data_IF_147318194654
#
_entry.id   IF_147318194654
#
_cell.length_a   1.000
_cell.length_b   1.000
_cell.length_c   1.000
_cell.angle_alpha   90.00
_cell.angle_beta   90.00
_cell.angle_gamma   90.00
#
_symmetry.space_group_name_H-M   'P 1'
#
loop_
_entity.id
_entity.type
_entity.pdbx_description
1 polymer ?
#
# COMPACT_ATOMS: atom_id res chain seq x y z
N UNK A 1 -20.59 -17.29 19.34
CA UNK A 1 -20.14 -18.15 18.26
C UNK A 1 -18.42 -18.44 18.40
N UNK A 2 -18.06 -19.37 19.63
CA UNK A 2 -16.43 -19.52 19.78
C UNK A 2 -16.24 -19.94 18.75
N UNK A 3 -15.30 -19.76 18.02
CA UNK A 3 -14.25 -20.33 16.56
C UNK A 3 -13.52 -21.28 17.31
N UNK A 4 -13.14 -22.19 16.50
CA UNK A 4 -11.97 -23.49 17.06
C UNK A 4 -10.61 -22.69 16.34
N UNK A 5 -9.49 -22.89 17.30
CA UNK A 5 -8.34 -22.34 16.83
C UNK A 5 -7.76 -22.26 15.65
N UNK A 6 -7.96 -23.88 15.06
CA UNK A 6 -7.90 -23.88 14.16
C UNK A 6 -8.65 -22.99 12.59
N UNK A 7 -10.46 -23.06 12.91
CA UNK A 7 -11.14 -22.51 11.96
C UNK A 7 -10.37 -20.95 12.02
N UNK A 8 -10.41 -20.12 12.99
CA UNK A 8 -9.41 -18.78 12.86
C UNK A 8 -8.51 -18.94 12.54
N UNK A 9 -7.21 -19.70 12.52
CA UNK A 9 -6.04 -19.92 11.76
C UNK A 9 -6.67 -19.90 10.18
N UNK A 10 -7.04 -20.65 9.87
CA UNK A 10 -7.46 -20.73 8.55
C UNK A 10 -7.96 -19.20 8.06
N UNK A 11 -9.54 -18.71 8.65
CA UNK A 11 -9.28 -17.36 8.46
C UNK A 11 -9.12 -16.31 8.09
N UNK A 12 -7.59 -16.40 8.92
CA UNK A 12 -6.71 -15.57 8.90
C UNK A 12 -5.62 -15.93 7.47
N UNK A 13 -5.41 -16.91 7.35
CA UNK A 13 -4.55 -17.13 6.46
C UNK A 13 -5.38 -16.79 5.05
N UNK A 14 -6.47 -17.58 4.89
CA UNK A 14 -7.17 -17.44 3.98
C UNK A 14 -7.58 -15.65 3.01
N UNK A 15 -7.43 -14.35 4.59
CA UNK A 15 -7.61 -13.18 3.92
C UNK A 15 -6.47 -12.73 3.63
N UNK A 16 -5.24 -13.26 4.63
CA UNK A 16 -4.09 -12.44 4.28
C UNK A 16 -3.43 -12.77 2.40
N UNK A 17 -4.05 -14.35 2.19
CA UNK A 17 -3.68 -14.78 0.52
C UNK A 17 -4.54 -13.85 -0.16
N UNK A 18 -6.22 -13.46 0.11
CA UNK A 18 -6.58 -12.58 -0.84
C UNK A 18 -6.22 -10.98 -0.99
N UNK A 19 -5.40 -10.85 0.57
CA UNK A 19 -5.01 -9.24 -0.10
C UNK A 19 -3.93 -9.28 -0.48
N UNK A 20 -3.50 -10.52 -0.42
CA UNK A 20 -1.80 -10.40 -0.88
C UNK A 20 -2.20 -10.73 -3.04
N UNK A 21 -3.12 -10.96 -2.62
CA UNK A 21 -3.59 -11.24 -4.26
C UNK A 21 -3.85 -10.60 -4.94
N UNK A 22 -4.46 -9.26 -4.19
CA UNK A 22 -4.99 -7.64 -4.88
C UNK A 22 -3.73 -7.07 -4.82
N UNK A 23 -2.74 -7.00 -3.65
CA UNK A 23 -1.97 -6.39 -4.68
C UNK A 23 -1.79 -6.76 -5.59
N UNK A 24 -1.36 -7.68 -6.06
CA UNK A 24 -1.01 -8.61 -7.06
C UNK A 24 -1.74 -7.45 -8.30
N UNK A 25 -2.91 -7.89 -8.07
CA UNK A 25 -4.28 -7.06 -9.33
C UNK A 25 -4.28 -5.81 -9.07
N UNK A 26 -3.97 -5.41 -8.41
CA UNK A 26 -3.48 -4.01 -8.12
C UNK A 26 -2.24 -3.50 -8.91
N UNK A 27 -0.90 -4.23 -8.96
CA UNK A 27 0.18 -3.83 -9.92
C UNK A 27 -0.01 -4.52 -11.15
N UNK A 28 -0.95 -5.43 -11.71
CA UNK A 28 -1.29 -5.86 -12.80
C UNK A 28 -2.26 -4.80 -13.74
N UNK A 29 -3.28 -4.46 -13.38
CA UNK A 29 -3.93 -3.96 -14.16
C UNK A 29 -4.11 -2.61 -13.87
N UNK A 30 -4.72 -1.77 -12.40
CA UNK A 30 -5.28 -0.51 -11.79
C UNK A 30 -3.51 0.15 -11.91
N UNK A 31 -2.47 -0.14 -11.79
CA UNK A 31 -1.55 0.63 -12.03
C UNK A 31 -1.43 1.01 -13.19
N UNK A 32 -1.88 -0.07 -14.11
CA UNK A 32 -1.61 0.25 -15.86
C UNK A 32 -2.65 1.15 -16.59
N UNK A 33 -3.73 0.31 -16.11
CA UNK A 33 -5.28 1.98 -16.01
C UNK A 33 -4.55 3.30 -15.91
N UNK A 34 -4.32 3.65 -14.78
CA UNK A 34 -3.48 4.73 -13.48
C UNK A 34 -2.45 5.41 -14.69
N UNK A 35 -1.32 4.66 -14.92
CA UNK A 35 -0.39 4.58 -16.36
C UNK A 35 -0.94 5.34 -17.52
N UNK A 36 -1.36 5.01 -17.82
CA UNK A 36 -2.74 5.25 -19.52
C UNK A 36 -3.39 6.27 -19.24
N UNK A 37 -3.72 7.07 -18.22
CA UNK A 37 -4.33 8.07 -18.12
C UNK A 37 -3.56 9.13 -17.23
N UNK A 38 -2.16 9.03 -16.76
CA UNK A 38 -1.19 9.96 -16.71
C UNK A 38 -0.72 10.00 -17.93
N UNK A 39 -0.27 9.26 -19.05
CA UNK A 39 0.10 9.44 -20.22
C UNK A 39 -0.62 10.17 -21.16
N UNK A 40 -1.73 10.21 -20.88
CA UNK A 40 -2.45 11.65 -21.48
C UNK A 40 -2.19 13.25 -21.44
N UNK A 41 -1.44 13.22 -20.44
CA UNK A 41 -1.04 14.56 -19.97
C UNK A 41 0.90 14.11 -19.97
N UNK A 42 1.29 13.41 -19.79
CA UNK A 42 2.79 13.46 -19.35
C UNK A 42 3.23 12.13 -20.04
N UNK A 43 4.39 13.03 -20.96
CA UNK A 43 4.89 12.20 -22.27
C UNK A 43 5.78 11.59 -21.81
N UNK A 44 6.66 11.65 -20.47
CA UNK A 44 7.72 10.78 -19.85
C UNK A 44 7.32 9.85 -19.05
N UNK A 45 7.83 8.37 -19.72
CA UNK A 45 7.34 7.27 -18.59
C UNK A 45 7.61 7.56 -17.51
N UNK A 46 9.22 7.55 -17.15
CA UNK A 46 9.79 7.77 -15.56
C UNK A 46 9.35 8.20 -15.12
N UNK A 47 8.49 9.66 -15.39
CA UNK A 47 7.84 10.53 -14.69
C UNK A 47 6.44 10.03 -14.10
N UNK A 48 5.80 9.60 -15.32
CA UNK A 48 4.53 8.26 -15.05
C UNK A 48 4.73 7.71 -13.54
N UNK A 49 5.65 6.64 -14.33
CA UNK A 49 6.26 5.90 -13.05
C UNK A 49 6.54 5.75 -11.66
N UNK A 50 7.15 7.17 -11.52
CA UNK A 50 7.69 7.67 -10.44
C UNK A 50 6.06 8.50 -9.40
N UNK A 51 5.40 9.04 -10.50
CA UNK A 51 4.21 9.57 -9.81
C UNK A 51 2.87 8.17 -9.47
N UNK A 52 3.14 7.20 -9.88
CA UNK A 52 2.70 5.80 -9.36
C UNK A 52 2.87 5.44 -8.32
N UNK A 53 4.63 5.05 -8.02
CA UNK A 53 5.15 4.78 -7.15
C UNK A 53 5.15 5.80 -5.87
N UNK A 54 4.70 6.77 -6.08
CA UNK A 54 4.31 7.84 -4.80
C UNK A 54 3.29 7.61 -4.38
N UNK A 55 1.97 7.69 -5.45
CA UNK A 55 0.72 7.16 -5.51
C UNK A 55 0.81 5.90 -4.17
N UNK A 56 1.57 5.31 -4.84
CA UNK A 56 1.80 3.96 -3.39
C UNK A 56 1.66 3.98 -2.36
N UNK A 57 3.26 4.51 -2.20
CA UNK A 57 4.04 5.25 -0.81
C UNK A 57 2.82 6.08 -0.22
N UNK A 58 2.27 7.35 -0.38
CA UNK A 58 1.50 7.92 0.42
C UNK A 58 0.39 7.52 0.39
N UNK A 59 -0.31 6.15 -0.43
CA UNK A 59 -1.65 5.57 0.09
C UNK A 59 -1.61 4.58 1.49
N UNK A 60 -0.34 3.69 1.35
CA UNK A 60 -0.32 3.12 2.03
C UNK A 60 0.49 3.79 3.49
N UNK A 61 0.56 5.02 3.45
CA UNK A 61 1.02 5.93 4.72
C UNK A 61 0.01 6.44 5.17
N UNK A 62 -1.12 7.23 4.67
CA UNK A 62 -2.76 7.36 4.63
C UNK A 62 -3.23 6.77 5.35
N UNK A 63 -3.22 5.36 4.90
CA UNK A 63 -4.22 4.46 5.23
C UNK A 63 -3.70 4.08 6.81
N UNK A 64 -2.23 3.59 6.51
CA UNK A 64 -1.75 3.62 8.46
C UNK A 64 -2.00 4.31 8.86
N UNK A 65 -1.50 5.64 9.01
CA UNK A 65 -1.89 6.93 9.94
C UNK A 65 -3.76 7.02 10.44
N UNK A 66 -4.78 6.76 9.28
CA UNK A 66 -5.94 6.06 9.22
C UNK A 66 -6.41 5.33 10.42
N UNK A 67 -5.94 4.10 10.16
CA UNK A 67 -5.70 2.95 10.89
C UNK A 67 -5.55 3.12 12.04
N UNK A 68 -3.87 3.90 12.60
CA UNK A 68 -3.93 4.03 13.98
C UNK A 68 -4.77 5.20 14.77
N UNK A 69 -5.03 5.91 14.29
CA UNK A 69 -6.17 7.08 14.64
C UNK A 69 -7.30 6.22 15.04
N UNK A 70 -8.13 5.19 14.11
CA UNK A 70 -9.21 4.58 14.55
C UNK A 70 -9.21 3.39 15.67
N UNK A 71 -8.29 2.57 15.63
CA UNK A 71 -7.73 1.60 16.35
C UNK A 71 -7.43 1.81 17.64
N UNK A 72 -6.80 3.04 18.17
CA UNK A 72 -7.06 4.16 19.50
C UNK A 72 -8.49 4.47 19.82
N UNK A 73 -9.53 4.75 19.02
CA UNK A 73 -10.55 5.05 19.37
C UNK A 73 -11.34 3.50 19.67
N UNK A 74 -11.28 2.64 18.75
CA UNK A 74 -11.66 1.80 19.26
C UNK A 74 -11.66 0.95 20.02
N UNK A 75 -10.14 0.61 20.38
CA UNK A 75 -9.37 -0.02 21.52
C UNK A 75 -10.11 0.46 23.14
N UNK A 76 -10.05 2.32 22.95
CA UNK A 76 -10.71 2.71 24.01
C UNK A 76 -12.82 2.43 24.21
N UNK A 77 -13.01 2.26 23.45
CA UNK A 77 -14.39 1.69 23.40
C UNK A 77 -14.78 0.14 23.60
N UNK A 78 -14.03 -0.43 23.18
CA UNK A 78 -14.17 -2.49 23.57
C UNK A 78 -13.61 -2.36 25.12
N UNK A 79 -11.95 -1.55 25.84
CA UNK A 79 -11.65 -2.28 26.57
C UNK A 79 -12.63 -2.08 28.14
N UNK A 80 -13.94 -1.24 27.72
CA UNK A 80 -15.07 -1.12 29.04
C UNK A 80 -15.55 -2.43 29.01
N UNK A 81 -15.90 -2.97 28.23
CA UNK A 81 -16.37 -3.74 28.22
C UNK A 81 -15.93 -5.26 27.68
N UNK A 82 -14.67 -5.78 27.50
CA UNK A 82 -13.66 -6.61 27.08
C UNK A 82 -13.94 -7.79 28.48
N UNK A 83 -14.72 -8.90 28.04
CA UNK A 83 -14.63 -9.70 29.21
C UNK A 83 -14.24 -11.39 28.38
N UNK A 84 -13.80 -11.11 26.99
CA UNK A 84 -13.70 -11.82 26.25
C UNK A 84 -12.40 -13.19 26.73
N UNK A 85 -12.46 -13.97 26.34
CA UNK A 85 -10.80 -15.06 26.24
C UNK A 85 -9.77 -14.79 25.40
N UNK A 86 -9.90 -14.06 24.25
CA UNK A 86 -9.15 -13.47 23.38
C UNK A 86 -8.17 -11.94 23.80
N UNK A 87 -7.04 -11.54 23.42
CA UNK A 87 -6.53 -10.30 24.14
C UNK A 87 -7.38 -9.28 23.26
N UNK A 88 -7.43 -8.17 24.26
CA UNK A 88 -8.08 -6.79 23.63
C UNK A 88 -7.80 -6.57 22.16
N UNK A 89 -6.09 -6.54 22.30
CA UNK A 89 -5.42 -6.03 21.14
C UNK A 89 -6.03 -7.20 19.72
N UNK A 90 -6.26 -8.30 19.86
CA UNK A 90 -6.57 -9.48 18.80
C UNK A 90 -8.48 -8.29 18.87
N UNK A 91 -9.06 -8.65 19.56
CA UNK A 91 -10.49 -7.97 19.76
C UNK A 91 -10.69 -7.05 18.89
N UNK A 92 -9.56 -5.62 18.77
CA UNK A 92 -9.61 -5.04 17.92
C UNK A 92 -9.64 -4.27 16.34
N UNK A 93 -8.67 -5.62 16.16
CA UNK A 93 -8.36 -5.98 14.91
C UNK A 93 -9.26 -6.72 14.42
N UNK A 94 -9.84 -7.86 15.00
CA UNK A 94 -10.98 -8.72 14.62
C UNK A 94 -12.22 -7.17 14.35
N UNK A 95 -13.02 -6.90 15.27
CA UNK A 95 -13.74 -5.67 15.05
C UNK A 95 -13.48 -4.57 14.00
N UNK A 96 -12.19 -4.28 13.52
CA UNK A 96 -12.01 -3.16 12.36
C UNK A 96 -11.72 -3.86 11.11
N UNK A 97 -11.52 -5.21 11.36
CA UNK A 97 -11.26 -6.46 10.18
C UNK A 97 -12.78 -6.65 9.06
N UNK A 98 -13.84 -6.50 10.34
CA UNK A 98 -15.16 -6.58 10.45
C UNK A 98 -16.06 -5.49 9.88
N UNK A 99 -15.36 -4.38 10.17
CA UNK A 99 -16.38 -3.05 10.15
C UNK A 99 -15.37 -1.75 9.16
N UNK A 100 -14.70 -2.16 7.72
CA UNK A 100 -14.46 -1.51 7.04
C UNK A 100 -15.22 -0.37 6.83
N UNK A 101 -16.38 -0.14 6.76
CA UNK A 101 -16.69 0.75 6.40
C UNK A 101 -16.87 1.92 7.42
N UNK A 102 -15.84 1.74 8.64
CA UNK A 102 -15.65 3.05 9.73
C UNK A 102 -14.53 3.01 9.43
N UNK A 103 -13.37 3.08 8.00
CA UNK A 103 -12.96 3.52 7.33
C UNK A 103 -13.14 4.71 6.46
N UNK A 104 -12.58 6.19 6.86
CA UNK A 104 -12.85 7.36 6.30
C UNK A 104 -11.54 7.18 4.83
N UNK A 105 -11.99 6.44 4.18
CA UNK A 105 -11.33 6.24 2.64
C UNK A 105 -11.64 7.52 1.81
N UNK A 106 -12.18 8.41 1.69
CA UNK A 106 -12.43 9.66 0.75
C UNK A 106 -11.37 10.46 2.00
N UNK A 107 -11.10 10.91 3.21
CA UNK A 107 -10.16 11.70 3.74
C UNK A 107 -9.07 11.14 3.56
N UNK A 108 -8.68 9.83 3.28
CA UNK A 108 -7.09 9.01 3.29
C UNK A 108 -7.07 9.76 1.64
N UNK A 109 -8.10 9.26 1.05
CA UNK A 109 -8.05 9.46 -1.08
C UNK A 109 -7.34 10.88 -1.22
N UNK A 110 -8.06 12.52 -0.38
CA UNK A 110 -7.53 13.72 -0.34
C UNK A 110 -6.64 13.52 0.17
N UNK A 111 -6.06 13.39 1.53
CA UNK A 111 -4.38 13.63 2.20
C UNK A 111 -3.59 13.22 1.47
N UNK A 112 -4.00 11.66 0.57
CA UNK A 112 -2.78 11.58 -0.47
C UNK A 112 -3.04 12.23 -1.97
N UNK A 113 -3.87 13.04 -1.83
CA UNK A 113 -3.65 13.74 -3.30
C UNK A 113 -2.81 15.48 -2.77
N UNK A 114 -3.54 15.63 -1.66
CA UNK A 114 -2.45 16.48 -1.11
C UNK A 114 -1.24 16.28 -0.71
N UNK A 115 -0.49 15.21 -0.27
CA UNK A 115 0.62 14.99 0.07
C UNK A 115 1.65 14.91 -1.16
N UNK A 116 0.81 14.29 -2.17
CA UNK A 116 1.55 14.30 -3.70
C UNK A 116 1.52 15.56 -4.21
N UNK A 117 0.84 16.50 -4.28
CA UNK A 117 0.77 17.97 -4.64
C UNK A 117 2.29 18.47 -4.13
N UNK A 118 2.11 18.47 -2.54
CA UNK A 118 3.45 18.84 -2.42
C UNK A 118 4.76 18.43 -2.05
N UNK A 119 4.82 17.26 -2.73
CA UNK A 119 6.15 16.19 -3.07
C UNK A 119 7.25 16.70 -4.04
N UNK A 120 8.35 17.01 -3.85
CA UNK A 120 9.38 17.54 -4.38
C UNK A 120 9.95 16.93 -5.40
N UNK A 121 9.83 15.93 -5.05
CA UNK A 121 10.22 14.86 -6.34
C UNK A 121 9.28 14.44 -7.66
N UNK A 122 8.38 14.89 -7.25
CA UNK A 122 7.20 14.87 -8.76
C UNK A 122 7.48 16.16 -9.73
N UNK A 123 8.16 16.18 -10.41
CA UNK A 123 8.86 17.79 -11.19
C UNK A 123 6.53 17.86 -11.75
N UNK A 124 6.25 19.07 -11.00
CA UNK A 124 5.44 19.83 -11.24
C UNK A 124 4.91 20.12 -12.69
N UNK A 125 4.16 18.93 -13.05
CA UNK A 125 3.63 19.21 -14.30
C UNK A 125 2.16 20.21 -14.35
N UNK A 126 2.50 21.75 -14.50
CA UNK A 126 1.36 23.01 -14.11
C UNK A 126 -0.03 22.01 -14.62
N UNK A 127 -0.61 21.33 -15.41
CA UNK A 127 -1.18 20.57 -16.16
C UNK A 127 -2.14 19.30 -15.22
N UNK A 128 -1.08 18.94 -14.76
CA UNK A 128 -2.04 17.65 -13.67
C UNK A 128 -2.62 17.51 -12.61
N UNK A 129 -3.55 17.22 -12.40
CA UNK A 129 -4.20 17.05 -10.68
C UNK A 129 -4.66 15.97 -10.77
N UNK A 130 -3.21 15.21 -9.19
CA UNK A 130 -3.75 13.71 -9.08
C UNK A 130 -4.96 12.81 -8.79
N UNK A 131 -6.14 14.06 -8.92
CA UNK A 131 -7.07 13.42 -8.88
C UNK A 131 -7.64 12.58 -9.75
N UNK A 132 -7.10 12.70 -11.11
CA UNK A 132 -7.01 11.73 -12.31
C UNK A 132 -6.82 10.12 -11.99
N UNK A 133 -5.79 9.65 -11.09
CA UNK A 133 -5.84 8.81 -11.16
C UNK A 133 -6.18 8.03 -9.03
N UNK A 134 -7.28 9.32 -8.49
CA UNK A 134 -7.85 8.60 -7.64
C UNK A 134 -8.73 7.53 -7.32
N UNK A 135 -8.83 6.51 -8.30
CA UNK A 135 -9.27 5.07 -8.23
C UNK A 135 -8.07 4.55 -7.58
N UNK A 136 -7.17 4.24 -8.90
CA UNK A 136 -5.87 3.60 -7.64
C UNK A 136 -5.50 4.05 -6.35
N UNK A 137 -5.29 5.71 -6.19
CA UNK A 137 -5.43 5.71 -4.59
C UNK A 137 -6.57 4.93 -4.03
N UNK A 138 -7.44 5.18 -4.40
CA UNK A 138 -8.21 4.39 -3.55
C UNK A 138 -8.93 3.02 -3.07
N UNK A 139 -8.07 2.43 -4.45
CA UNK A 139 -7.99 1.10 -4.30
C UNK A 139 -6.65 0.76 -3.22
N UNK A 140 -5.62 1.38 -3.31
CA UNK A 140 -4.53 1.50 -2.38
C UNK A 140 -4.63 1.64 -0.82
N UNK A 141 -5.31 2.72 -1.03
CA UNK A 141 -5.44 3.31 0.54
C UNK A 141 -6.40 1.94 1.04
N UNK A 142 -7.79 1.59 0.93
CA UNK A 142 -8.66 0.12 1.06
C UNK A 142 -7.92 -1.04 1.35
N UNK A 143 -6.95 -1.44 0.04
CA UNK A 143 -6.20 -2.63 0.95
C UNK A 143 -4.79 -2.26 1.46
N UNK A 144 -4.53 -1.38 1.87
CA UNK A 144 -3.49 -0.73 3.03
C UNK A 144 -4.18 -0.78 4.23
N UNK A 145 -5.31 -0.33 4.19
CA UNK A 145 -6.35 -0.01 5.50
C UNK A 145 -6.45 -1.86 6.07
N UNK A 146 -6.79 -2.47 5.08
CA UNK A 146 -7.37 -4.17 5.58
C UNK A 146 -5.84 -4.76 5.88
N UNK A 147 -4.90 -4.59 5.22
CA UNK A 147 -3.66 -5.47 5.39
C UNK A 147 -3.28 -4.91 7.01
N UNK A 148 -3.50 -3.51 7.41
CA UNK A 148 -3.19 -3.20 8.76
C UNK A 148 -3.74 -4.23 10.15
N UNK A 149 -5.18 -4.86 9.40
CA UNK A 149 -5.46 -5.04 10.62
C UNK A 149 -5.42 -7.39 10.69
N UNK A 150 -4.26 -7.61 10.12
CA UNK A 150 -3.50 -8.88 10.23
C UNK A 150 -2.45 -8.95 11.18
N UNK A 151 -2.47 -9.91 11.39
CA UNK A 151 -1.62 -10.30 12.32
C UNK A 151 -0.79 -10.94 11.86
N UNK A 152 0.73 -11.00 11.59
CA UNK A 152 1.58 -9.94 11.50
C UNK A 152 0.95 -8.68 10.26
N UNK A 153 0.57 -7.58 10.61
CA UNK A 153 0.61 -6.43 9.43
C UNK A 153 1.28 -6.96 8.06
N UNK A 154 0.65 -6.61 7.25
CA UNK A 154 1.52 -6.35 5.82
C UNK A 154 1.32 -4.81 5.23
N UNK A 155 2.86 -4.67 4.73
CA UNK A 155 3.06 -2.92 4.39
C UNK A 155 4.27 -3.30 3.31
N UNK A 156 4.46 -2.02 2.85
CA UNK A 156 5.20 -1.90 1.73
C UNK A 156 6.57 -1.36 2.33
N UNK A 157 7.49 -1.67 1.19
CA UNK A 157 9.07 -1.42 1.41
C UNK A 157 9.45 -0.47 0.97
N UNK A 158 9.59 1.18 1.63
CA UNK A 158 10.10 2.09 1.04
C UNK A 158 11.20 2.26 0.48
N UNK A 159 11.35 2.82 -0.45
CA UNK A 159 12.45 2.80 -1.80
C UNK A 159 13.29 4.15 -1.94
N UNK A 160 14.45 3.94 -1.87
CA UNK A 160 15.23 5.43 -1.61
C UNK A 160 15.96 5.28 -2.88
N UNK A 161 15.99 6.58 -4.09
CA UNK A 161 16.64 6.71 -5.21
C UNK A 161 17.77 6.27 -4.95
N UNK A 162 18.77 5.83 -6.21
CA UNK A 162 19.98 5.37 -5.98
C UNK A 162 20.46 4.42 -5.46
N UNK A 163 19.68 3.30 -4.61
CA UNK A 163 20.00 2.70 -3.76
C UNK A 163 20.27 1.49 -4.23
N UNK A 164 21.48 0.57 -3.94
CA UNK A 164 22.14 -0.67 -4.26
C UNK A 164 21.14 -1.60 -4.97
N UNK A 165 20.84 -2.12 -6.29
CA UNK A 165 19.58 -3.10 -6.16
C UNK A 165 20.14 -4.27 -5.60
N UNK A 166 18.39 -4.87 -4.80
CA UNK A 166 18.58 -5.89 -4.32
C UNK A 166 17.78 -6.77 -5.23
N UNK A 167 18.11 -7.77 -5.19
CA UNK A 167 17.44 -8.64 -6.02
C UNK A 167 16.32 -9.50 -4.87
N UNK A 168 16.43 -9.83 -4.09
CA UNK A 168 15.57 -10.10 -3.04
C UNK A 168 14.36 -9.54 -2.95
N UNK A 169 14.44 -7.95 -3.13
CA UNK A 169 13.22 -7.18 -2.76
C UNK A 169 12.63 -6.84 -4.64
N UNK A 170 13.42 -6.98 -5.34
CA UNK A 170 12.63 -6.42 -6.47
C UNK A 170 13.33 -7.00 -8.00
N UNK A 171 12.46 -6.93 -8.58
CA UNK A 171 12.39 -6.94 -10.50
C UNK A 171 13.27 -5.67 -11.09
N UNK A 172 14.02 -6.31 -11.88
CA UNK A 172 14.36 -5.27 -13.20
C UNK A 172 13.21 -4.89 -14.09
N UNK A 173 12.80 -3.43 -14.22
CA UNK A 173 11.95 -3.16 -15.89
C UNK A 173 12.45 -3.99 -16.79
N UNK A 174 12.32 -3.79 -17.71
CA UNK A 174 12.20 -4.56 -18.96
C UNK A 174 13.60 -3.83 -19.34
N UNK A 175 13.29 -2.16 -19.18
CA UNK A 175 14.16 -1.10 -19.95
C UNK A 175 15.12 -0.84 -18.88
N UNK A 176 15.56 -1.90 -18.04
CA UNK A 176 16.39 -1.25 -17.16
C UNK A 176 17.82 -1.58 -18.03
N UNK A 177 19.65 -0.93 -17.55
CA UNK A 177 20.52 -1.16 -17.93
C UNK A 177 21.16 -2.33 -16.38
N UNK A 178 20.51 -3.82 -16.96
CA UNK A 178 21.36 -4.83 -16.79
C UNK A 178 22.51 -4.55 -15.39
N UNK A 179 23.42 -3.91 -15.85
CA UNK A 179 24.76 -3.84 -15.58
C UNK A 179 25.24 -2.46 -14.77
N UNK A 180 23.92 -1.97 -14.76
CA UNK A 180 24.35 -0.62 -13.17
C UNK A 180 24.13 -1.08 -12.60
N UNK A 181 24.50 -0.92 -11.12
CA UNK A 181 24.26 -1.41 -9.72
C UNK A 181 23.19 -0.73 -9.06
N UNK A 182 22.78 0.42 -9.37
CA UNK A 182 22.06 1.16 -8.40
C UNK A 182 20.41 1.34 -9.27
N UNK A 183 19.72 1.82 -8.36
CA UNK A 183 18.25 1.98 -9.14
C UNK A 183 17.90 3.17 -9.29
N UNK A 184 17.73 3.75 -10.52
CA UNK A 184 17.50 4.87 -11.25
C UNK A 184 15.91 5.41 -10.33
N UNK A 185 15.33 4.18 -10.27
CA UNK A 185 13.65 5.00 -9.71
C UNK A 185 12.72 3.46 -9.28
N UNK A 186 11.94 3.52 -8.53
CA UNK A 186 10.86 2.72 -8.15
C UNK A 186 9.33 2.75 -9.39
N UNK A 187 9.19 1.76 -9.71
CA UNK A 187 7.46 1.77 -10.54
C UNK A 187 6.84 0.94 -9.65
N UNK A 188 6.92 -0.06 -8.51
CA UNK A 188 6.46 -0.30 -7.89
C UNK A 188 7.31 -1.03 -6.97
N UNK A 189 6.28 -0.94 -5.15
CA UNK A 189 6.98 -1.11 -3.93
C UNK A 189 6.90 -2.46 -3.62
N UNK A 190 8.15 -3.12 -3.29
CA UNK A 190 7.91 -4.61 -2.52
C UNK A 190 7.06 -4.53 -1.55
N UNK A 191 5.87 -5.89 -1.09
CA UNK A 191 5.25 -6.10 -0.30
C UNK A 191 6.12 -6.85 1.06
N UNK A 192 6.32 -6.32 2.58
CA UNK A 192 6.65 -6.84 3.34
C UNK A 192 5.84 -7.27 4.06
N UNK A 193 6.25 -8.72 5.00
CA UNK A 193 5.13 -9.19 5.93
C UNK A 193 6.96 -9.37 7.68
N UNK A 194 7.08 -8.54 8.44
CA UNK A 194 7.54 -8.79 9.49
C UNK A 194 9.50 -8.64 8.77
N UNK A 195 9.28 -7.81 7.89
CA UNK A 195 10.81 -7.44 7.69
C UNK A 195 11.12 -8.73 6.32
N UNK A 196 10.45 -9.99 6.01
CA UNK A 196 10.76 -10.52 4.60
C UNK A 196 9.84 -10.18 3.55
N UNK A 197 10.05 -10.11 2.34
CA UNK A 197 9.73 -9.77 1.34
C UNK A 197 8.62 -11.04 1.24
N UNK A 198 7.44 -10.55 0.91
CA UNK A 198 5.76 -11.58 0.42
C UNK A 198 5.99 -11.45 -1.47
N UNK A 199 6.28 -10.13 -1.70
CA UNK A 199 6.07 -9.73 -3.10
C UNK A 199 7.22 -9.05 -3.53
N UNK A 200 8.02 -9.48 -4.60
CA UNK A 200 8.83 -8.03 -4.83
C UNK A 200 8.26 -7.27 -5.83
N UNK A 201 8.86 -6.00 -5.70
CA UNK A 201 8.75 -4.68 -6.05
C UNK A 201 9.33 -4.44 -7.39
N UNK A 202 9.11 -3.62 -7.83
CA UNK A 202 9.52 -3.11 -9.44
C UNK A 202 10.60 -1.89 -9.81
N UNK A 203 11.49 -2.18 -9.85
CA UNK A 203 13.10 -1.20 -9.92
C UNK A 203 13.30 -0.44 -11.40
N UNK A 204 13.87 -0.13 -12.21
CA UNK A 204 14.47 0.87 -13.20
C UNK A 204 15.88 1.25 -12.57
N UNK A 205 16.96 0.38 -13.39
CA UNK A 205 18.14 0.75 -13.01
C UNK A 205 18.97 1.37 -14.34
N UNK A 206 19.32 2.93 -14.26
CA UNK A 206 20.42 3.55 -15.15
C UNK A 206 21.78 3.75 -15.15
N UNK A 207 22.66 3.63 -15.90
CA UNK A 207 24.14 4.22 -15.78
C UNK A 207 24.45 5.22 -15.44
#
# INVERSE_FOLDING_TARGET
RTWSPVRARRVCALRRACLVARFGFIYAQERLDAETTLRACICDMETVQRIIYIAAVESFRAAKMAFWKLKINVKATLALDHSGPESLEVAVLDYMARHQDLYDIIGSVHEVICSMNMNPKIPYPPEVDFIVISTLIRELCSLAFAMQTLIPPLDIAFGVDGELFNRTMYYRSFDSDFTAPFVAYHVWPALMENGAVIVKGEVVTKK
#
